data_IF_666705523742
#
_entry.id   IF_666705523742
#
_cell.length_a   1.000
_cell.length_b   1.000
_cell.length_c   1.000
_cell.angle_alpha   90.00
_cell.angle_beta   90.00
_cell.angle_gamma   90.00
#
_symmetry.space_group_name_H-M   'P 1'
#
loop_
_entity.id
_entity.type
_entity.pdbx_description
1 polymer ?
#
# COMPACT_ATOMS: atom_id res chain seq x y z
N UNK A 1 -6.55 -0.83 -3.09
CA UNK A 1 -6.38 0.92 -3.99
C UNK A 1 -7.52 0.73 -4.59
N UNK A 2 -8.69 1.91 -4.82
CA UNK A 2 -9.14 2.41 -5.44
C UNK A 2 -8.38 3.08 -6.35
N UNK A 3 -9.12 3.50 -8.02
CA UNK A 3 -8.49 3.94 -9.24
C UNK A 3 -9.27 5.20 -8.61
N UNK A 4 -8.24 6.76 -8.23
CA UNK A 4 -8.35 8.07 -8.63
C UNK A 4 -7.50 8.31 -10.38
N UNK A 5 -8.87 8.97 -11.02
CA UNK A 5 -8.22 9.31 -12.29
C UNK A 5 -7.20 10.66 -12.28
N UNK A 6 -6.98 10.86 -11.34
CA UNK A 6 -5.78 12.23 -11.04
C UNK A 6 -4.59 11.68 -11.72
N UNK A 7 -4.23 12.89 -12.47
CA UNK A 7 -2.85 13.06 -13.68
C UNK A 7 -1.73 12.00 -12.72
N UNK A 8 -1.87 10.90 -13.29
CA UNK A 8 -0.89 9.73 -13.28
C UNK A 8 0.48 10.35 -13.84
N UNK A 9 0.42 10.97 -14.50
CA UNK A 9 1.90 11.78 -15.26
C UNK A 9 2.82 12.22 -14.61
N UNK A 10 2.87 12.46 -13.23
CA UNK A 10 3.67 13.21 -12.21
C UNK A 10 4.67 11.92 -12.03
N UNK A 11 3.72 10.82 -11.49
CA UNK A 11 4.62 9.82 -10.58
C UNK A 11 5.24 8.71 -11.89
N UNK A 12 4.45 9.02 -13.28
CA UNK A 12 5.82 8.38 -14.61
C UNK A 12 7.25 8.16 -14.43
N UNK A 13 7.08 9.94 -13.92
CA UNK A 13 8.59 9.98 -15.05
C UNK A 13 9.80 8.99 -13.29
N UNK A 14 9.48 9.19 -12.34
CA UNK A 14 9.96 8.34 -11.39
C UNK A 14 10.23 6.83 -11.50
N UNK A 15 8.90 6.22 -11.96
CA UNK A 15 9.21 4.86 -12.46
C UNK A 15 8.99 4.37 -13.66
N UNK A 16 10.09 4.91 -14.38
CA UNK A 16 10.54 4.74 -15.86
C UNK A 16 11.79 4.03 -15.40
N UNK A 17 12.54 4.68 -13.92
CA UNK A 17 14.08 3.46 -14.44
C UNK A 17 13.39 2.33 -14.25
N UNK A 18 12.66 1.61 -13.86
CA UNK A 18 11.88 0.19 -13.48
C UNK A 18 12.53 -0.79 -14.59
N UNK A 19 13.42 -1.47 -14.78
CA UNK A 19 13.85 -2.22 -15.50
C UNK A 19 14.17 -3.87 -15.43
N UNK A 20 12.81 -4.24 -15.99
CA UNK A 20 12.61 -5.99 -15.63
C UNK A 20 11.66 -6.23 -17.05
N UNK A 21 11.98 -7.81 -17.42
CA UNK A 21 11.85 -7.96 -18.49
C UNK A 21 10.44 -8.66 -19.10
N UNK A 22 9.49 -8.66 -17.73
CA UNK A 22 8.25 -9.21 -18.38
C UNK A 22 7.34 -8.10 -17.18
N UNK A 23 6.17 -7.75 -17.64
CA UNK A 23 5.26 -7.45 -17.33
C UNK A 23 5.69 -5.94 -16.88
N UNK A 24 6.72 -5.16 -17.75
CA UNK A 24 7.09 -3.55 -17.08
C UNK A 24 5.74 -2.58 -16.98
N UNK A 25 5.18 -2.56 -17.66
CA UNK A 25 3.72 -1.84 -17.83
C UNK A 25 3.12 -2.15 -16.70
N UNK A 26 2.87 -3.27 -16.24
CA UNK A 26 1.34 -3.23 -15.27
C UNK A 26 2.59 -3.13 -13.80
N UNK A 27 3.90 -3.15 -13.65
CA UNK A 27 4.58 -2.48 -12.71
C UNK A 27 5.16 -1.74 -12.48
N UNK A 28 5.32 -0.44 -13.72
CA UNK A 28 5.19 0.59 -13.50
C UNK A 28 4.56 1.35 -13.66
N UNK A 29 2.64 0.96 -13.71
CA UNK A 29 1.16 1.23 -13.34
C UNK A 29 1.08 1.24 -11.47
N UNK A 30 1.79 -0.41 -11.15
CA UNK A 30 1.63 -0.32 -10.06
C UNK A 30 2.61 0.58 -8.99
N UNK A 31 4.04 0.64 -9.47
CA UNK A 31 4.62 2.14 -8.67
C UNK A 31 4.23 3.32 -9.03
N UNK A 32 3.72 3.74 -9.83
CA UNK A 32 3.45 5.08 -9.95
C UNK A 32 1.58 5.42 -9.26
N UNK A 33 1.10 4.15 -9.09
CA UNK A 33 -0.26 3.93 -7.71
C UNK A 33 0.67 4.20 -6.07
N UNK A 34 1.60 3.48 -5.75
CA UNK A 34 2.27 3.82 -4.54
C UNK A 34 2.85 5.23 -4.41
N UNK A 35 3.40 5.64 -5.36
CA UNK A 35 3.89 7.12 -5.46
C UNK A 35 3.06 8.04 -5.23
N UNK A 36 1.79 8.02 -5.73
CA UNK A 36 0.54 8.72 -5.45
C UNK A 36 0.15 8.71 -4.29
N UNK A 37 0.04 6.96 -3.88
CA UNK A 37 -0.71 7.21 -2.33
C UNK A 37 -0.11 7.91 -1.32
N UNK A 38 1.26 7.90 -1.23
CA UNK A 38 2.35 8.00 -0.61
C UNK A 38 1.92 10.03 -0.33
N UNK A 39 2.07 10.39 -1.46
CA UNK A 39 1.81 11.74 -1.86
C UNK A 39 0.78 12.15 -1.14
N UNK A 40 -0.90 11.86 -2.07
CA UNK A 40 -2.11 12.26 -1.71
C UNK A 40 -2.64 11.92 -0.42
N UNK A 41 -3.03 10.05 -0.82
CA UNK A 41 -3.63 9.88 0.35
C UNK A 41 -2.62 9.61 2.34
N UNK A 42 -1.59 9.38 2.46
CA UNK A 42 -0.92 9.28 3.36
C UNK A 42 -0.86 10.74 3.78
N UNK A 43 -0.92 11.41 2.95
CA UNK A 43 -0.25 13.30 3.63
C UNK A 43 -1.52 13.64 3.81
N UNK A 44 -2.90 13.83 3.59
CA UNK A 44 -4.12 14.24 4.01
C UNK A 44 -3.86 13.61 5.93
N UNK A 45 -3.90 11.72 5.68
CA UNK A 45 -4.73 11.15 6.68
C UNK A 45 -3.93 11.35 8.49
N UNK A 46 -2.61 12.06 7.93
CA UNK A 46 -1.86 12.10 9.17
C UNK A 46 -2.18 11.07 10.07
N UNK A 47 -1.72 9.61 9.65
CA UNK A 47 -1.24 8.68 10.24
C UNK A 47 -0.23 8.46 11.08
N UNK A 48 0.38 9.36 11.53
CA UNK A 48 1.68 9.34 12.56
C UNK A 48 0.81 9.00 13.71
N UNK A 49 0.18 8.97 14.09
CA UNK A 49 -1.14 8.75 15.53
C UNK A 49 -2.11 7.93 15.36
N UNK A 50 -1.60 6.88 13.91
CA UNK A 50 -2.23 5.49 14.57
C UNK A 50 -1.82 4.41 14.90
N UNK A 51 -2.49 3.73 16.27
CA UNK A 51 -2.35 2.59 16.50
C UNK A 51 -1.88 1.44 15.59
N UNK A 52 -2.30 1.64 14.04
CA UNK A 52 -2.22 0.53 13.06
C UNK A 52 -1.43 1.20 11.92
N UNK A 53 -0.42 0.37 11.43
CA UNK A 53 0.58 0.69 10.51
C UNK A 53 -0.37 0.94 9.41
N UNK A 54 -1.04 1.90 8.85
CA UNK A 54 -0.85 2.01 6.86
C UNK A 54 -0.24 1.96 6.23
N UNK A 55 1.16 2.38 6.58
CA UNK A 55 2.06 1.94 5.85
C UNK A 55 2.70 0.55 5.65
N UNK A 56 2.58 -0.62 6.45
CA UNK A 56 2.55 -1.75 6.59
C UNK A 56 1.55 -2.91 5.25
N UNK A 57 0.60 -1.96 5.69
CA UNK A 57 -0.46 -2.45 4.87
C UNK A 57 -0.47 -2.03 3.22
N UNK A 58 0.27 -0.80 3.04
CA UNK A 58 0.54 -0.08 1.60
C UNK A 58 1.67 -1.38 1.64
N UNK A 59 2.50 -2.05 2.32
CA UNK A 59 4.08 -3.15 1.47
C UNK A 59 3.39 -3.92 1.41
N UNK A 60 2.29 -4.67 2.15
CA UNK A 60 1.57 -5.64 1.48
C UNK A 60 1.28 -5.95 0.79
N UNK A 61 0.21 -4.88 0.18
CA UNK A 61 -0.73 -4.82 -0.85
C UNK A 61 -0.18 -4.66 -1.90
N UNK A 62 1.09 -3.78 -2.26
CA UNK A 62 2.46 -3.76 -3.22
C UNK A 62 2.28 -5.56 -3.56
N UNK A 63 2.67 -5.99 -2.40
CA UNK A 63 3.80 -7.11 -2.58
C UNK A 63 2.51 -8.26 -2.83
N UNK A 64 1.37 -8.28 -2.71
CA UNK A 64 -0.01 -8.79 -3.10
C UNK A 64 0.21 -8.59 -4.44
N UNK A 65 0.07 -7.13 -5.26
CA UNK A 65 -0.60 -6.88 -6.45
C UNK A 65 0.23 -7.42 -7.54
N UNK A 66 2.32 -7.55 -7.25
CA UNK A 66 3.04 -8.30 -7.76
C UNK A 66 2.82 -9.74 -8.13
N UNK A 67 2.24 -10.60 -6.83
CA UNK A 67 1.98 -11.70 -7.25
C UNK A 67 0.83 -12.30 -7.91
N UNK A 68 -0.34 -11.25 -8.11
CA UNK A 68 -1.49 -11.15 -8.61
C UNK A 68 -0.87 -10.68 -10.32
N UNK A 69 0.29 -10.26 -10.64
CA UNK A 69 0.84 -9.60 -12.07
C UNK A 69 1.70 -10.43 -12.67
N UNK A 70 2.69 -11.55 -11.37
CA UNK A 70 3.21 -12.40 -11.95
C UNK A 70 2.88 -14.06 -11.75
N UNK A 71 2.24 -14.41 -10.87
CA UNK A 71 2.16 -15.49 -10.19
C UNK A 71 2.27 -15.90 -8.70
N UNK A 72 2.08 -16.14 -8.41
CA UNK A 72 2.96 -16.70 -6.85
C UNK A 72 3.95 -17.59 -7.45
N UNK A 73 3.98 -18.39 -7.66
CA UNK A 73 4.99 -19.19 -8.55
C UNK A 73 6.53 -18.82 -9.26
N UNK A 74 6.24 -17.30 -9.53
CA UNK A 74 7.82 -16.89 -9.67
C UNK A 74 8.09 -16.01 -9.08
N UNK A 75 8.62 -16.30 -8.13
CA UNK A 75 9.09 -15.76 -6.83
C UNK A 75 10.26 -14.44 -7.64
N UNK A 76 10.84 -15.36 -8.13
CA UNK A 76 12.52 -14.50 -8.38
C UNK A 76 11.71 -12.95 -9.35
N UNK A 77 10.64 -13.21 -10.00
CA UNK A 77 10.28 -12.07 -10.67
C UNK A 77 9.36 -10.71 -9.94
N UNK A 78 8.73 -11.56 -9.03
CA UNK A 78 8.36 -10.50 -7.87
C UNK A 78 9.42 -10.14 -6.69
N UNK A 79 10.39 -10.77 -6.30
CA UNK A 79 11.20 -9.97 -5.42
C UNK A 79 12.11 -8.86 -6.36
N UNK A 80 12.70 -9.16 -7.52
CA UNK A 80 12.92 -8.23 -8.47
C UNK A 80 12.20 -6.86 -8.97
N UNK A 81 11.04 -6.95 -9.14
CA UNK A 81 10.12 -6.09 -9.44
C UNK A 81 9.60 -5.43 -7.67
N UNK A 82 9.94 -5.94 -6.83
CA UNK A 82 9.10 -5.17 -5.57
C UNK A 82 10.93 -4.48 -5.38
N UNK A 83 11.66 -5.15 -4.93
CA UNK A 83 12.91 -4.11 -5.31
C UNK A 83 13.29 -3.28 -5.44
N UNK A 84 13.06 -2.67 -7.08
CA UNK A 84 12.97 -1.68 -7.50
C UNK A 84 12.54 -0.97 -7.24
N UNK A 85 10.85 -1.19 -7.22
CA UNK A 85 9.93 -0.26 -6.59
C UNK A 85 10.05 0.38 -5.08
N UNK A 86 10.80 -0.79 -4.40
CA UNK A 86 11.07 0.03 -3.14
C UNK A 86 12.39 0.81 -2.83
N UNK A 87 13.26 0.83 -4.09
CA UNK A 87 14.21 1.71 -4.04
C UNK A 87 13.90 3.23 -4.45
N UNK A 88 12.83 2.96 -5.27
CA UNK A 88 12.23 4.31 -6.25
C UNK A 88 11.07 4.71 -5.16
N UNK A 89 10.59 4.14 -4.25
CA UNK A 89 9.67 4.58 -2.93
C UNK A 89 10.67 5.29 -2.33
N UNK A 90 11.75 4.59 -1.70
CA UNK A 90 12.81 4.87 -0.38
C UNK A 90 13.40 6.50 -1.56
N UNK A 91 13.71 6.50 -2.90
CA UNK A 91 14.53 7.69 -3.09
C UNK A 91 13.42 8.80 -3.00
N UNK A 92 12.35 8.34 -3.44
CA UNK A 92 10.83 9.46 -3.39
C UNK A 92 10.71 10.25 -1.97
N UNK A 93 10.69 9.11 -0.98
CA UNK A 93 10.32 9.83 0.01
C UNK A 93 11.88 11.22 0.94
N UNK A 94 12.80 10.58 0.32
CA UNK A 94 14.11 11.32 0.53
C UNK A 94 14.06 12.65 0.17
N UNK A 95 13.68 12.96 -1.78
CA UNK A 95 13.88 13.76 -2.88
C UNK A 95 12.72 14.61 -2.80
N UNK A 96 11.43 14.37 -3.01
CA UNK A 96 10.29 14.72 -3.28
C UNK A 96 9.33 15.03 -1.92
N UNK A 97 9.43 13.90 -0.82
CA UNK A 97 8.42 14.11 0.28
C UNK A 97 9.63 14.65 1.30
N UNK A 98 10.78 15.35 1.17
CA UNK A 98 12.03 15.43 2.18
C UNK A 98 11.16 16.76 3.12
N UNK A 99 10.36 17.36 2.59
CA UNK A 99 9.78 18.48 3.77
C UNK A 99 8.64 18.19 4.09
N UNK A 100 8.25 16.93 3.72
CA UNK A 100 6.76 16.79 4.24
C UNK A 100 6.63 17.13 5.79
N UNK A 101 5.02 17.51 5.96
CA UNK A 101 5.20 17.26 7.72
C UNK A 101 4.87 16.32 8.14
N UNK A 102 4.49 15.56 7.88
CA UNK A 102 4.48 13.95 8.37
C UNK A 102 5.46 13.26 8.00
N UNK A 103 5.10 11.42 8.94
CA UNK A 103 5.86 10.98 9.17
C UNK A 103 6.10 9.97 7.97
N UNK A 104 7.62 10.07 6.60
CA UNK A 104 7.25 9.15 5.76
C UNK A 104 7.28 7.69 6.58
N UNK A 105 5.96 6.54 5.21
CA UNK A 105 5.77 6.07 4.98
C UNK A 105 7.02 4.68 4.39
N UNK A 106 7.73 4.43 4.79
CA UNK A 106 8.74 3.51 4.21
C UNK A 106 8.68 2.30 3.66
N UNK A 107 9.58 1.80 3.32
CA UNK A 107 8.77 0.35 2.20
C UNK A 107 9.90 -0.74 3.38
N UNK A 108 9.36 -1.68 3.40
CA UNK A 108 9.52 -3.23 4.29
C UNK A 108 10.29 -4.04 3.24
N UNK A 109 11.39 -3.91 3.10
CA UNK A 109 12.58 -4.60 2.37
C UNK A 109 12.26 -5.99 2.37
N UNK A 110 12.03 -7.05 3.65
CA UNK A 110 11.98 -7.80 4.15
C UNK A 110 10.71 -9.07 4.05
N UNK A 111 9.47 -8.33 3.70
CA UNK A 111 8.23 -9.41 3.28
C UNK A 111 8.51 -10.49 2.18
N UNK A 112 9.18 -10.70 1.77
CA UNK A 112 9.63 -11.90 0.78
C UNK A 112 10.26 -12.69 1.55
N UNK A 113 10.93 -12.45 3.55
CA UNK A 113 11.22 -13.61 3.92
C UNK A 113 10.23 -13.91 4.97
N UNK A 114 9.11 -13.28 4.73
CA UNK A 114 7.52 -13.79 5.62
C UNK A 114 7.24 -14.97 4.62
N UNK A 115 6.78 -16.39 5.06
CA UNK A 115 6.28 -17.56 5.04
C UNK A 115 4.54 -17.13 4.69
N UNK A 116 4.44 -16.49 5.73
CA UNK A 116 2.66 -16.18 6.01
C UNK A 116 2.39 -14.40 5.95
N UNK A 117 2.87 -13.74 4.84
CA UNK A 117 2.94 -12.69 4.38
C UNK A 117 1.19 -12.36 3.85
N UNK A 118 0.39 -12.94 3.59
CA UNK A 118 -0.56 -13.33 3.45
C UNK A 118 -1.54 -13.37 4.50
N UNK A 119 -1.41 -14.57 5.80
CA UNK A 119 -1.94 -14.09 6.27
C UNK A 119 -1.80 -12.96 7.46
N UNK A 120 -0.65 -12.34 7.72
CA UNK A 120 -0.02 -10.64 7.98
C UNK A 120 -0.83 -9.84 7.40
N UNK A 121 -1.13 -9.72 6.14
CA UNK A 121 -1.81 -8.88 5.53
C UNK A 121 -3.25 -8.84 6.06
N UNK A 122 -3.71 -9.97 5.81
CA UNK A 122 -5.25 -10.04 6.31
C UNK A 122 -5.49 -9.25 7.70
N UNK A 123 -4.54 -9.86 8.43
CA UNK A 123 -4.51 -9.10 9.95
C UNK A 123 -4.92 -7.55 10.27
N UNK A 124 -3.78 -6.89 9.02
CA UNK A 124 -3.64 -5.93 9.11
C UNK A 124 -4.87 -5.28 8.34
N UNK A 125 -5.44 -5.41 7.29
CA UNK A 125 -6.60 -5.42 6.52
C UNK A 125 -7.72 -4.94 7.61
N UNK A 126 -8.20 -6.22 8.67
CA UNK A 126 -8.89 -6.57 9.57
C UNK A 126 -8.56 -5.49 10.13
N UNK A 127 -7.85 -5.00 11.23
CA UNK A 127 -7.32 -4.12 12.37
C UNK A 127 -7.65 -2.75 11.47
N UNK A 128 -7.61 -2.40 10.24
CA UNK A 128 -7.93 -1.18 9.68
C UNK A 128 -9.54 -1.07 9.56
N UNK A 129 -9.84 -2.48 8.91
CA UNK A 129 -11.23 -2.31 8.89
C UNK A 129 -11.94 -1.58 10.56
N UNK A 130 -11.67 -2.58 11.42
CA UNK A 130 -11.64 -2.40 12.81
C UNK A 130 -11.63 -1.13 12.99
N UNK A 131 -10.57 -0.50 13.38
CA UNK A 131 -10.56 1.12 13.30
C UNK A 131 -11.43 1.99 12.75
N UNK A 132 -11.77 1.50 11.55
CA UNK A 132 -12.75 2.36 10.25
C UNK A 132 -14.24 2.72 11.27
N UNK A 133 -14.58 0.92 11.50
CA UNK A 133 -15.90 0.76 11.94
C UNK A 133 -15.69 1.55 13.46
N UNK A 134 -14.88 1.26 14.40
CA UNK A 134 -14.98 1.91 15.45
C UNK A 134 -14.99 3.22 15.54
N UNK A 135 -14.32 4.19 14.63
CA UNK A 135 -14.22 5.83 14.34
C UNK A 135 -16.24 6.18 14.04
N UNK A 136 -16.21 5.51 13.04
CA UNK A 136 -17.51 5.38 12.11
C UNK A 136 -18.70 5.65 13.79
N UNK A 137 -18.51 4.29 14.34
CA UNK A 137 -19.52 3.71 15.54
C UNK A 137 -19.48 4.78 16.54
N UNK A 138 -18.17 5.49 17.22
CA UNK A 138 -18.49 6.67 18.04
C UNK A 138 -18.72 8.13 17.93
N UNK A 139 -19.12 8.11 16.54
CA UNK A 139 -19.17 9.63 16.12
C UNK A 139 -20.34 9.15 16.00
N UNK A 140 -21.51 8.46 16.54
CA UNK A 140 -22.67 8.84 16.42
C UNK A 140 -23.59 8.58 15.53
N UNK A 141 -22.80 7.77 14.04
CA UNK A 141 -23.98 7.66 12.80
C UNK A 141 -24.21 6.64 12.82
N UNK A 142 -26.09 6.44 13.04
CA UNK A 142 -26.51 5.05 13.30
C UNK A 142 -26.45 4.46 11.87
N UNK A 143 -26.47 3.28 12.06
CA UNK A 143 -27.00 2.04 11.17
C UNK A 143 -24.83 1.46 11.05
N UNK A 144 -24.20 1.90 11.51
CA UNK A 144 -22.92 1.64 10.86
C UNK A 144 -22.54 0.40 12.02
N UNK A 145 -22.98 -0.32 13.03
CA UNK A 145 -22.34 -1.00 13.89
C UNK A 145 -22.94 -2.13 13.51
N UNK A 146 -24.65 -2.01 12.73
CA UNK A 146 -25.03 -3.19 12.41
C UNK A 146 -24.12 -3.69 10.77
N UNK A 147 -24.02 -2.60 9.84
CA UNK A 147 -23.72 -2.82 9.11
C UNK A 147 -22.20 -3.54 8.58
N UNK A 148 -21.38 -3.13 9.79
CA UNK A 148 -19.75 -3.93 9.90
C UNK A 148 -20.01 -5.35 10.77
N UNK A 149 -20.72 -5.42 11.78
CA UNK A 149 -21.24 -6.53 12.46
C UNK A 149 -21.14 -7.74 11.52
N UNK A 150 -22.27 -7.70 10.80
CA UNK A 150 -22.17 -8.62 9.27
C UNK A 150 -20.53 -8.80 8.70
N UNK A 151 -19.78 -8.03 9.07
CA UNK A 151 -18.60 -8.11 7.88
C UNK A 151 -17.99 -8.66 8.62
N UNK A 152 -17.62 -8.65 9.91
CA UNK A 152 -17.07 -8.84 10.98
C UNK A 152 -17.23 -10.58 11.46
N UNK A 153 -18.68 -10.79 11.24
CA UNK A 153 -18.98 -12.42 12.05
C UNK A 153 -19.01 -12.86 10.52
N UNK A 154 -18.12 -12.83 9.43
CA UNK A 154 -17.91 -13.35 7.97
C UNK A 154 -16.53 -13.41 7.85
N UNK A 155 -15.77 -12.70 8.60
CA UNK A 155 -14.12 -12.90 8.77
C UNK A 155 -14.07 -14.05 9.42
#
# INVERSE_FOLDING_TARGET
FKFDNENLAEYKGYCNSINIPKRKNKVNELCTRVLKYLKRTYAISNYENSDYDVCMILNYWTYNRLNEIYGSKDTSSIYRAFAQIQNIWNDYNDDELKDAPYTKCKPYFDIYKEQDWEKRKELCEYCLDYKTAYTLAGNGKDNYCQKYYKYFEKK
#
